data_IF_307718030237
#
_entry.id   IF_307718030237
#
_cell.length_a   1.000
_cell.length_b   1.000
_cell.length_c   1.000
_cell.angle_alpha   90.00
_cell.angle_beta   90.00
_cell.angle_gamma   90.00
#
_symmetry.space_group_name_H-M   'P 1'
#
loop_
_entity.id
_entity.type
_entity.pdbx_description
1 polymer ?
#
# COMPACT_ATOMS: atom_id res chain seq x y z
N UNK A 1 25.42 -6.48 -51.77
CA UNK A 1 25.91 -6.43 -50.55
C UNK A 1 24.83 -7.65 -49.68
N UNK A 2 25.41 -8.45 -48.91
CA UNK A 2 24.51 -9.76 -48.90
C UNK A 2 23.81 -10.18 -47.32
N UNK A 3 22.58 -8.90 -47.36
CA UNK A 3 21.71 -8.34 -46.22
C UNK A 3 20.27 -8.17 -46.72
N UNK A 4 19.59 -9.17 -47.26
CA UNK A 4 18.50 -9.11 -47.73
C UNK A 4 17.90 -10.49 -47.18
N UNK A 5 18.20 -11.59 -46.74
CA UNK A 5 17.72 -12.64 -45.78
C UNK A 5 17.54 -12.46 -44.56
N UNK A 6 16.06 -12.01 -43.96
CA UNK A 6 15.71 -12.12 -42.75
C UNK A 6 16.16 -13.31 -41.92
N UNK A 7 15.58 -14.95 -42.07
CA UNK A 7 16.28 -15.91 -41.96
C UNK A 7 17.91 -16.05 -41.55
N UNK A 8 18.83 -15.78 -42.63
CA UNK A 8 19.90 -15.71 -42.91
C UNK A 8 20.93 -14.65 -41.99
N UNK A 9 19.93 -13.96 -41.67
CA UNK A 9 20.56 -12.82 -40.36
C UNK A 9 20.04 -13.17 -39.24
N UNK A 10 19.00 -13.41 -39.25
CA UNK A 10 18.25 -14.39 -37.82
C UNK A 10 19.96 -15.50 -37.08
N UNK A 11 20.04 -16.21 -37.95
CA UNK A 11 20.58 -17.34 -37.87
C UNK A 11 22.32 -16.71 -37.64
N UNK A 12 22.24 -15.81 -37.96
CA UNK A 12 24.00 -15.29 -38.09
C UNK A 12 24.11 -14.56 -36.72
N UNK A 13 22.82 -13.78 -36.44
CA UNK A 13 23.20 -13.16 -35.35
C UNK A 13 22.73 -14.13 -33.63
N UNK A 14 22.36 -15.38 -34.01
CA UNK A 14 22.13 -16.41 -33.03
C UNK A 14 24.01 -16.79 -32.92
N UNK A 15 24.32 -17.51 -33.92
CA UNK A 15 25.61 -18.00 -34.27
C UNK A 15 26.97 -16.83 -33.20
N UNK A 16 26.46 -16.03 -33.91
CA UNK A 16 27.77 -14.56 -33.14
C UNK A 16 27.48 -14.26 -32.09
N UNK A 17 26.06 -14.30 -30.92
CA UNK A 17 26.05 -14.50 -29.82
C UNK A 17 26.20 -15.16 -29.22
N UNK A 18 26.31 -16.72 -29.43
CA UNK A 18 26.79 -17.72 -28.76
C UNK A 18 28.22 -17.75 -29.08
N UNK A 19 28.80 -17.35 -30.07
CA UNK A 19 30.79 -17.52 -29.76
C UNK A 19 31.39 -16.37 -29.23
N UNK A 20 30.49 -15.67 -29.17
CA UNK A 20 30.76 -14.14 -28.07
C UNK A 20 30.55 -14.00 -27.08
N UNK A 21 29.56 -15.05 -26.41
CA UNK A 21 28.70 -15.03 -25.19
C UNK A 21 29.40 -14.12 -24.13
N UNK A 22 30.52 -14.63 -23.87
CA UNK A 22 31.54 -14.23 -22.81
C UNK A 22 31.55 -12.63 -22.88
N UNK A 23 32.21 -12.53 -24.01
CA UNK A 23 32.72 -11.49 -24.17
C UNK A 23 31.80 -9.94 -24.26
N UNK A 24 30.36 -10.33 -24.76
CA UNK A 24 29.06 -9.02 -24.91
C UNK A 24 28.81 -9.46 -23.28
N UNK A 25 28.69 -10.32 -23.12
CA UNK A 25 28.53 -10.26 -21.42
C UNK A 25 29.20 -9.45 -20.51
N UNK A 26 30.64 -9.67 -21.30
CA UNK A 26 31.44 -8.66 -20.53
C UNK A 26 31.15 -7.44 -20.87
N UNK A 27 31.37 -7.14 -22.52
CA UNK A 27 31.19 -5.59 -22.92
C UNK A 27 29.67 -5.20 -22.26
N UNK A 28 28.41 -5.93 -22.12
CA UNK A 28 27.42 -5.56 -21.72
C UNK A 28 27.62 -4.74 -19.98
N UNK A 29 28.30 -5.84 -19.14
CA UNK A 29 28.81 -5.22 -17.66
C UNK A 29 29.32 -4.20 -17.62
N UNK A 30 30.48 -3.78 -18.25
CA UNK A 30 31.31 -2.70 -18.53
C UNK A 30 30.53 -1.60 -18.72
N UNK A 31 30.09 -1.53 -19.99
CA UNK A 31 29.10 -0.63 -20.60
C UNK A 31 27.87 -0.41 -19.44
N UNK A 32 27.06 -1.35 -18.43
CA UNK A 32 26.51 -1.11 -17.91
C UNK A 32 27.00 0.09 -16.75
N UNK A 33 28.12 -0.31 -15.71
CA UNK A 33 28.47 0.09 -14.87
C UNK A 33 29.13 2.20 -15.46
N UNK A 34 29.84 1.80 -16.55
CA UNK A 34 30.19 3.39 -17.23
C UNK A 34 29.00 4.23 -17.39
N UNK A 35 27.84 3.39 -17.31
CA UNK A 35 26.86 4.43 -18.24
C UNK A 35 25.72 4.13 -17.20
N UNK A 36 25.70 3.90 -15.94
CA UNK A 36 24.84 3.52 -14.73
C UNK A 36 24.49 4.77 -14.51
N UNK A 37 25.09 6.01 -14.07
CA UNK A 37 24.50 7.48 -13.30
C UNK A 37 23.74 8.09 -14.55
N UNK A 38 24.30 7.84 -15.78
CA UNK A 38 23.73 8.56 -17.19
C UNK A 38 22.22 7.84 -17.50
N UNK A 39 22.34 6.21 -17.34
CA UNK A 39 20.92 5.57 -17.32
C UNK A 39 19.92 5.91 -16.09
N UNK A 40 20.42 6.01 -15.00
CA UNK A 40 19.60 6.54 -13.57
C UNK A 40 19.84 7.84 -13.70
N UNK A 41 20.25 9.06 -14.06
CA UNK A 41 19.70 10.40 -14.86
C UNK A 41 18.66 10.54 -15.54
N UNK A 42 18.75 9.71 -16.99
CA UNK A 42 17.69 9.58 -17.60
C UNK A 42 16.45 8.78 -17.22
N UNK A 43 16.52 7.75 -16.14
CA UNK A 43 15.44 7.48 -15.61
C UNK A 43 14.77 8.34 -14.41
N UNK A 44 15.77 8.84 -13.80
CA UNK A 44 14.88 9.95 -13.22
C UNK A 44 14.27 11.14 -14.23
N UNK A 45 14.70 11.44 -15.08
CA UNK A 45 14.20 12.43 -15.73
C UNK A 45 12.91 12.47 -16.69
N UNK A 46 12.96 10.81 -17.35
CA UNK A 46 11.64 10.33 -17.47
C UNK A 46 10.48 10.44 -16.92
N UNK A 47 10.81 9.86 -15.42
CA UNK A 47 9.92 9.31 -14.27
C UNK A 47 9.44 10.59 -14.18
N UNK A 48 9.99 11.43 -14.32
CA UNK A 48 9.25 13.34 -13.54
C UNK A 48 8.30 13.58 -14.87
N UNK A 49 9.25 13.81 -16.07
CA UNK A 49 8.29 14.18 -17.40
C UNK A 49 7.50 13.64 -17.37
N UNK A 50 6.89 12.33 -17.77
CA UNK A 50 5.49 11.34 -17.74
C UNK A 50 5.75 11.12 -16.54
N UNK A 51 5.38 11.92 -14.94
CA UNK A 51 4.81 11.49 -14.27
C UNK A 51 3.43 11.10 -14.02
N UNK A 52 2.68 12.44 -14.36
CA UNK A 52 1.47 12.77 -14.74
C UNK A 52 0.63 11.54 -15.80
N UNK A 53 1.40 11.53 -17.18
CA UNK A 53 0.57 10.83 -18.05
C UNK A 53 0.80 9.28 -17.30
N UNK A 54 1.58 8.95 -16.63
CA UNK A 54 1.99 7.41 -16.29
C UNK A 54 0.37 7.41 -14.80
N UNK A 55 0.55 8.52 -14.05
CA UNK A 55 -0.38 8.40 -13.26
C UNK A 55 -1.79 8.66 -13.80
N UNK A 56 -1.68 8.99 -14.83
CA UNK A 56 -3.50 9.40 -15.60
C UNK A 56 -3.75 7.91 -16.41
N UNK A 57 -2.74 7.01 -17.04
CA UNK A 57 -2.43 6.04 -17.32
C UNK A 57 -3.06 4.79 -16.66
N UNK A 58 -2.70 4.83 -15.25
CA UNK A 58 -2.71 3.93 -13.89
C UNK A 58 -4.60 4.38 -13.38
N UNK A 59 -4.53 5.43 -13.47
CA UNK A 59 -6.02 5.34 -12.96
C UNK A 59 -7.11 5.07 -14.54
N UNK A 60 -6.77 5.17 -15.69
CA UNK A 60 -7.18 4.56 -16.39
C UNK A 60 -7.36 2.84 -16.33
N UNK A 61 -6.62 2.83 -16.44
CA UNK A 61 -6.04 0.81 -16.35
C UNK A 61 -6.54 0.56 -15.38
N UNK A 62 -6.41 0.96 -13.82
CA UNK A 62 -7.16 0.69 -12.59
C UNK A 62 -8.15 0.22 -12.78
N UNK A 63 -9.50 1.66 -13.34
CA UNK A 63 -10.59 1.49 -14.06
C UNK A 63 -11.00 0.79 -14.12
N UNK A 64 -10.50 0.32 -15.76
CA UNK A 64 -10.55 -0.70 -16.74
C UNK A 64 -10.51 -2.56 -16.16
N UNK A 65 -9.46 -2.16 -15.12
CA UNK A 65 -9.32 -3.85 -14.93
C UNK A 65 -9.87 -3.75 -13.42
N UNK A 66 -10.46 -3.44 -12.93
CA UNK A 66 -11.20 -3.29 -11.45
C UNK A 66 -12.01 -4.55 -10.91
N UNK A 67 -12.73 -4.58 -11.93
CA UNK A 67 -13.65 -5.79 -11.98
C UNK A 67 -12.59 -7.54 -12.26
N UNK A 68 -11.66 -7.67 -13.11
CA UNK A 68 -11.28 -8.48 -13.07
C UNK A 68 -10.12 -9.05 -11.57
N UNK A 69 -9.58 -7.80 -11.20
CA UNK A 69 -8.75 -7.36 -9.84
C UNK A 69 -10.00 -8.09 -8.92
N UNK A 70 -10.86 -7.51 -8.87
CA UNK A 70 -11.76 -7.69 -7.60
C UNK A 70 -11.73 -9.43 -7.72
N UNK A 71 -12.44 -9.59 -9.16
CA UNK A 71 -12.35 -11.82 -9.68
C UNK A 71 -11.12 -12.32 -8.89
N UNK A 72 -10.36 -11.80 -9.11
CA UNK A 72 -8.69 -12.55 -9.02
C UNK A 72 -8.82 -12.78 -7.52
N UNK A 73 -8.77 -11.76 -6.47
CA UNK A 73 -8.75 -11.46 -5.23
C UNK A 73 -9.76 -12.37 -4.52
N UNK A 74 -11.17 -12.70 -5.37
CA UNK A 74 -12.24 -13.50 -4.55
C UNK A 74 -11.75 -14.87 -4.60
N UNK A 75 -11.56 -15.11 -5.93
CA UNK A 75 -11.54 -16.70 -6.07
C UNK A 75 -10.00 -17.10 -5.50
N UNK A 76 -8.94 -15.87 -5.37
CA UNK A 76 -7.76 -16.44 -4.59
C UNK A 76 -7.53 -16.11 -3.25
N UNK A 77 -8.66 -15.84 -2.86
CA UNK A 77 -8.31 -15.44 -1.40
C UNK A 77 -7.79 -16.24 -0.22
N UNK A 78 -8.06 -17.60 -0.28
CA UNK A 78 -7.34 -18.53 1.04
C UNK A 78 -5.66 -17.87 0.40
N UNK A 79 -5.39 -18.23 -0.73
CA UNK A 79 -4.00 -18.46 -1.58
C UNK A 79 -3.43 -17.22 -1.12
N UNK A 80 -3.99 -15.63 -0.92
CA UNK A 80 -3.38 -14.44 -0.25
C UNK A 80 -3.59 -14.52 0.72
N UNK A 81 -4.31 -14.73 1.34
CA UNK A 81 -4.29 -15.33 3.32
C UNK A 81 -2.94 -16.30 3.28
N UNK A 82 -2.64 -17.28 3.08
CA UNK A 82 -1.87 -17.76 3.24
C UNK A 82 -0.61 -17.55 3.03
N UNK A 83 0.13 -17.08 1.59
CA UNK A 83 0.78 -15.97 1.35
C UNK A 83 1.23 -14.72 2.17
N UNK A 84 -0.04 -14.23 2.78
CA UNK A 84 0.22 -12.82 3.59
C UNK A 84 0.61 -13.79 4.89
N UNK A 85 0.14 -14.70 5.31
CA UNK A 85 0.09 -15.25 6.89
C UNK A 85 1.84 -15.28 6.74
N UNK A 86 2.60 -16.19 5.75
CA UNK A 86 3.58 -16.88 5.33
C UNK A 86 4.67 -15.53 6.01
N UNK A 87 4.29 -14.46 4.73
CA UNK A 87 5.31 -13.18 4.27
C UNK A 87 5.30 -13.07 5.82
N UNK A 88 4.04 -12.78 6.82
CA UNK A 88 4.44 -12.06 8.32
C UNK A 88 4.79 -12.64 9.11
N UNK A 89 5.57 -13.97 8.87
CA UNK A 89 6.62 -15.00 9.83
C UNK A 89 8.01 -15.09 9.03
N UNK A 90 8.10 -14.23 7.62
CA UNK A 90 9.31 -13.87 7.62
C UNK A 90 10.26 -12.71 8.60
N UNK A 91 11.51 -12.14 8.52
CA UNK A 91 12.23 -11.39 9.14
C UNK A 91 11.17 -10.41 8.79
N UNK A 92 11.52 -9.84 7.38
CA UNK A 92 11.43 -8.62 6.74
C UNK A 92 10.11 -8.52 6.84
N UNK A 93 8.59 -9.32 7.01
CA UNK A 93 7.11 -9.41 7.58
C UNK A 93 7.10 -9.01 8.73
N UNK A 94 7.81 -9.00 9.70
CA UNK A 94 7.74 -9.05 11.60
C UNK A 94 8.40 -7.48 11.32
N UNK A 95 9.14 -7.13 10.83
CA UNK A 95 9.88 -5.93 10.59
C UNK A 95 8.95 -4.76 10.40
N UNK A 96 8.21 -5.22 9.25
CA UNK A 96 6.89 -4.53 8.37
C UNK A 96 6.00 -4.00 9.86
N UNK A 97 5.55 -5.42 10.60
CA UNK A 97 4.08 -5.40 11.19
C UNK A 97 5.23 -4.41 12.69
N UNK A 98 5.66 -4.40 12.69
CA UNK A 98 6.91 -4.07 13.90
C UNK A 98 6.69 -2.40 13.85
N UNK A 99 7.05 -2.36 12.38
CA UNK A 99 7.56 -0.82 12.53
C UNK A 99 5.99 0.32 12.17
N UNK A 100 4.65 -0.06 11.77
CA UNK A 100 3.66 -0.08 11.37
C UNK A 100 3.07 -0.10 13.11
N UNK A 101 2.97 -0.90 13.47
CA UNK A 101 2.59 -0.70 15.12
C UNK A 101 3.45 0.05 15.88
N UNK A 102 4.97 0.43 15.59
CA UNK A 102 5.31 1.49 16.01
C UNK A 102 5.02 2.80 15.96
N UNK A 103 4.85 3.17 14.36
CA UNK A 103 4.46 4.48 13.93
C UNK A 103 2.99 4.98 14.89
N UNK A 104 1.74 3.46 14.77
CA UNK A 104 0.49 3.69 14.98
C UNK A 104 0.55 4.27 16.34
N UNK A 105 1.50 3.33 17.35
CA UNK A 105 1.84 3.70 19.11
C UNK A 105 2.12 4.95 19.10
N UNK A 106 3.29 6.08 18.35
CA UNK A 106 3.50 7.50 18.39
C UNK A 106 2.56 7.86 18.05
N UNK A 107 1.92 7.69 16.72
CA UNK A 107 0.53 8.62 16.31
C UNK A 107 -0.82 8.90 17.74
N UNK A 108 -0.70 7.79 18.83
CA UNK A 108 -1.69 7.90 19.66
C UNK A 108 -1.35 8.56 20.48
N UNK A 109 0.29 8.87 20.30
CA UNK A 109 0.77 9.28 21.58
C UNK A 109 1.39 10.79 20.85
N UNK A 110 0.96 11.63 19.82
CA UNK A 110 1.53 12.59 19.04
C UNK A 110 0.82 13.97 19.78
N UNK A 111 -0.11 14.39 20.73
CA UNK A 111 -0.92 15.03 21.14
C UNK A 111 -0.07 15.37 22.42
N UNK A 112 -0.37 16.55 23.11
CA UNK A 112 0.05 16.89 24.73
C UNK A 112 -0.87 16.71 25.67
N UNK A 113 -2.03 16.50 25.65
CA UNK A 113 -3.38 15.83 26.29
C UNK A 113 -3.99 14.57 25.73
N UNK A 114 -3.23 13.44 26.00
CA UNK A 114 -3.84 12.13 25.16
C UNK A 114 -4.99 12.17 26.01
N UNK A 115 -6.06 11.38 25.42
CA UNK A 115 -7.11 10.69 25.97
C UNK A 115 -6.93 9.75 27.44
N UNK A 116 -7.05 9.85 28.62
CA UNK A 116 -7.80 9.42 29.44
C UNK A 116 -8.54 7.82 29.95
N UNK A 117 -8.28 7.17 30.54
CA UNK A 117 -9.17 6.39 31.12
C UNK A 117 -10.70 7.18 31.73
N UNK A 118 -10.38 8.11 32.08
CA UNK A 118 -11.84 8.48 33.13
C UNK A 118 -12.85 9.39 31.77
N UNK A 119 -11.83 10.00 30.90
CA UNK A 119 -12.58 10.56 30.08
C UNK A 119 -13.15 9.50 28.79
N UNK A 120 -12.46 8.24 28.68
CA UNK A 120 -13.10 7.15 28.28
C UNK A 120 -14.12 7.00 28.71
N UNK A 121 -13.99 6.95 30.03
CA UNK A 121 -15.61 6.17 30.90
C UNK A 121 -16.42 7.17 31.21
N UNK A 122 -16.44 9.05 31.13
CA UNK A 122 -17.08 9.59 30.85
C UNK A 122 -17.83 9.48 29.04
N UNK A 123 -17.35 9.35 28.49
CA UNK A 123 -17.91 9.05 27.19
C UNK A 123 -18.69 8.02 26.87
N UNK A 124 -18.49 6.57 27.72
CA UNK A 124 -18.97 5.49 27.40
C UNK A 124 -20.52 5.97 28.63
N UNK A 125 -20.70 6.63 29.71
CA UNK A 125 -21.29 6.48 30.60
C UNK A 125 -22.34 7.75 29.85
N UNK A 126 -22.12 8.75 28.95
CA UNK A 126 -22.65 9.66 28.18
C UNK A 126 -23.02 8.88 27.01
N UNK A 127 -23.01 7.54 26.08
CA UNK A 127 -23.05 7.13 25.06
C UNK A 127 -24.51 6.32 25.81
N UNK A 128 -24.87 5.83 27.10
CA UNK A 128 -25.53 4.83 27.74
C UNK A 128 -25.54 3.65 27.08
N UNK A 129 -24.52 3.09 26.27
CA UNK A 129 -24.76 1.93 25.75
C UNK A 129 -25.38 1.90 23.80
N UNK A 130 -25.55 3.15 23.68
CA UNK A 130 -26.01 3.38 22.47
C UNK A 130 -24.68 4.02 21.60
N UNK A 131 -24.71 2.91 20.21
CA UNK A 131 -23.11 3.55 19.02
C UNK A 131 -23.49 4.85 18.50
N UNK A 132 -22.78 5.77 18.59
CA UNK A 132 -22.63 6.85 18.07
C UNK A 132 -22.96 7.05 16.43
N UNK A 133 -23.10 6.28 15.77
CA UNK A 133 -23.46 6.30 14.21
C UNK A 133 -24.67 5.91 13.86
N UNK A 134 -25.08 4.35 14.46
CA UNK A 134 -25.83 3.53 13.95
C UNK A 134 -27.17 3.77 15.26
N UNK A 135 -26.79 4.87 16.49
CA UNK A 135 -27.65 5.04 17.38
C UNK A 135 -28.38 3.65 18.44
N UNK A 136 -27.86 2.60 18.09
CA UNK A 136 -28.77 1.07 18.07
C UNK A 136 -28.16 0.55 19.77
N UNK A 137 -28.69 0.83 20.80
CA UNK A 137 -28.22 0.10 21.86
C UNK A 137 -27.42 -1.65 21.51
N UNK A 138 -26.37 -1.52 21.94
CA UNK A 138 -24.94 -2.38 22.14
C UNK A 138 -24.60 -2.46 23.51
N UNK A 139 -24.42 -4.43 23.76
CA UNK A 139 -23.77 -4.64 25.03
C UNK A 139 -22.63 -4.02 24.89
N UNK A 140 -21.64 -4.19 23.84
CA UNK A 140 -20.15 -3.56 23.74
C UNK A 140 -20.22 -2.11 22.85
N UNK A 141 -19.62 -1.36 23.61
CA UNK A 141 -18.78 -0.24 22.23
C UNK A 141 -17.17 -0.58 22.22
N UNK A 142 -16.65 0.10 21.48
CA UNK A 142 -15.91 0.32 20.93
C UNK A 142 -15.22 2.07 20.34
N UNK A 143 -13.68 1.98 20.98
CA UNK A 143 -13.42 3.73 20.72
C UNK A 143 -12.99 3.47 19.35
N UNK A 144 -13.86 5.01 19.03
CA UNK A 144 -13.93 4.90 17.31
C UNK A 144 -13.07 6.44 17.39
N UNK A 145 -12.23 6.98 16.62
CA UNK A 145 -11.61 7.78 15.83
C UNK A 145 -11.97 8.56 14.71
N UNK A 146 -13.03 9.87 15.06
CA UNK A 146 -14.15 10.54 14.18
C UNK A 146 -13.31 10.72 12.77
N UNK A 147 -12.01 11.51 13.22
CA UNK A 147 -10.87 11.64 12.18
C UNK A 147 -9.67 10.48 12.40
N UNK A 148 -9.72 9.52 11.29
CA UNK A 148 -8.69 8.46 12.01
C UNK A 148 -7.21 8.77 11.73
N UNK A 149 -6.71 8.02 12.88
CA UNK A 149 -4.94 8.40 13.22
C UNK A 149 -3.97 8.37 11.83
N UNK A 150 -4.41 7.81 10.92
CA UNK A 150 -4.09 7.78 9.59
C UNK A 150 -4.06 8.70 8.26
N UNK A 151 -5.17 9.31 8.83
CA UNK A 151 -5.33 11.04 8.09
C UNK A 151 -5.54 11.86 9.55
N UNK A 152 -4.00 11.74 10.27
CA UNK A 152 -3.94 12.92 10.71
C UNK A 152 -4.60 13.18 12.28
N UNK A 153 -5.93 12.48 12.38
CA UNK A 153 -6.51 12.71 13.66
C UNK A 153 -5.88 12.22 15.21
N UNK A 154 -6.03 12.55 16.36
CA UNK A 154 -5.06 13.10 17.34
C UNK A 154 -6.00 11.84 18.04
N UNK A 155 -5.49 11.45 19.05
CA UNK A 155 -5.95 10.52 19.82
C UNK A 155 -6.35 11.38 21.58
N UNK A 156 -7.23 12.07 21.24
CA UNK A 156 -8.02 13.37 22.10
C UNK A 156 -9.33 13.34 22.40
N UNK A 157 -9.65 13.42 22.97
CA UNK A 157 -11.05 13.30 23.86
C UNK A 157 -12.49 13.84 23.00
N UNK A 158 -11.96 14.73 22.06
CA UNK A 158 -13.06 15.45 21.04
C UNK A 158 -12.72 14.96 19.96
N UNK A 159 -12.17 13.85 19.57
CA UNK A 159 -11.98 13.10 18.23
C UNK A 159 -12.61 11.60 18.59
N UNK A 160 -13.20 10.98 19.90
CA UNK A 160 -13.01 10.21 20.30
C UNK A 160 -14.78 9.71 20.39
N UNK A 161 -14.94 8.67 19.80
CA UNK A 161 -16.48 8.80 19.56
C UNK A 161 -16.98 7.16 20.38
N UNK A 162 -18.04 6.54 21.04
CA UNK A 162 -18.23 5.07 21.58
C UNK A 162 -19.19 4.39 20.13
N UNK A 163 -18.48 3.72 19.49
CA UNK A 163 -19.00 2.86 18.12
C UNK A 163 -19.65 1.71 18.71
N UNK A 164 -20.21 0.81 18.06
CA UNK A 164 -20.47 -0.53 17.95
C UNK A 164 -19.15 -0.89 16.79
N UNK A 165 -19.24 -2.75 17.23
CA UNK A 165 -17.89 -2.90 16.72
C UNK A 165 -18.02 -2.92 14.86
N UNK A 166 -19.65 -3.12 14.38
CA UNK A 166 -19.92 -3.07 13.38
C UNK A 166 -19.97 -1.69 12.47
N UNK A 167 -19.92 -0.73 13.09
CA UNK A 167 -19.77 0.32 12.34
C UNK A 167 -18.24 0.99 12.21
N UNK A 168 -17.62 0.65 13.89
CA UNK A 168 -16.38 1.15 13.77
C UNK A 168 -15.50 0.27 12.55
N UNK A 169 -15.61 -0.93 12.35
CA UNK A 169 -15.46 -1.61 11.59
C UNK A 169 -15.66 -1.08 9.56
N UNK A 170 -16.86 -0.85 9.57
CA UNK A 170 -17.48 -0.86 8.40
C UNK A 170 -16.48 1.22 8.15
N UNK A 171 -16.87 1.72 8.71
CA UNK A 171 -16.47 2.96 8.92
C UNK A 171 -14.13 2.83 8.46
N UNK A 172 -13.75 1.46 9.17
CA UNK A 172 -12.32 2.00 9.05
C UNK A 172 -11.35 3.11 8.78
N UNK A 173 -10.72 3.18 7.93
CA UNK A 173 -10.35 4.39 7.70
C UNK A 173 -10.72 5.67 6.94
N UNK A 174 -12.35 4.99 6.96
CA UNK A 174 -12.83 6.32 6.09
C UNK A 174 -13.32 7.84 7.15
N UNK A 175 -13.41 8.58 6.00
CA UNK A 175 -13.88 9.94 6.85
C UNK A 175 -15.70 9.39 6.42
N UNK A 176 -16.34 9.41 7.55
CA UNK A 176 -17.87 9.65 7.51
C UNK A 176 -18.03 11.34 8.24
N UNK A 177 -18.48 11.53 6.66
CA UNK A 177 -18.91 13.44 7.65
C UNK A 177 -20.32 13.04 8.08
N UNK A 178 -19.89 13.64 9.40
CA UNK A 178 -21.30 13.73 10.15
C UNK A 178 -22.44 14.63 9.91
N UNK A 179 -23.10 14.33 8.72
CA UNK A 179 -24.36 15.35 8.80
C UNK A 179 -25.06 15.37 9.90
#
# INVERSE_FOLDING_TARGET
MPYKDRARKAAWGRAYREAHRNELAAYGRTYYETHKAKMDAYGRTYREAHKEERAAWGRTYGEAHKEERAAYLKAHREWIALQTRDYRRTEKGRAVVAAKDARRRAQKRSTTAPLTSAEWLAILNHAKGRCYYCKEKVAKLTMDHVLPLSKDGFHVKENIVAACKSCNSRKSARLWLLL
#
